data_IF_926763733674
#
_entry.id   IF_926763733674
#
_cell.length_a   1.000
_cell.length_b   1.000
_cell.length_c   1.000
_cell.angle_alpha   90.00
_cell.angle_beta   90.00
_cell.angle_gamma   90.00
#
_symmetry.space_group_name_H-M   'P 1'
#
loop_
_entity.id
_entity.type
_entity.pdbx_description
1 polymer ?
#
# COMPACT_ATOMS: atom_id res chain seq x y z
N UNK A 1 -32.25 -9.91 -0.25
CA UNK A 1 -30.87 -9.65 -0.28
C UNK A 1 -29.82 -9.42 -1.12
N UNK A 2 -29.34 -8.07 -1.33
CA UNK A 2 -28.31 -7.90 -1.95
C UNK A 2 -27.11 -8.15 -2.28
N UNK A 3 -26.19 -8.25 -3.59
CA UNK A 3 -24.72 -8.55 -3.25
C UNK A 3 -23.76 -8.32 -2.49
N UNK A 4 -24.35 -6.97 -2.23
CA UNK A 4 -23.30 -5.69 -1.68
C UNK A 4 -23.88 -6.40 -0.54
N UNK A 5 -24.81 -7.22 0.05
CA UNK A 5 -24.96 -7.50 1.90
C UNK A 5 -24.21 -8.84 1.44
N UNK A 6 -24.24 -9.73 0.45
CA UNK A 6 -23.37 -10.88 0.74
C UNK A 6 -21.83 -10.94 0.79
N UNK A 7 -21.61 -9.61 0.00
CA UNK A 7 -20.33 -9.13 0.08
C UNK A 7 -19.64 -8.68 1.51
N UNK A 8 -20.83 -8.30 2.42
CA UNK A 8 -20.41 -7.35 3.48
C UNK A 8 -20.44 -8.76 4.82
N UNK A 9 -21.25 -10.52 4.46
CA UNK A 9 -21.27 -11.10 5.14
C UNK A 9 -20.01 -11.66 5.06
N UNK A 10 -19.35 -12.21 3.61
CA UNK A 10 -18.60 -12.53 3.26
C UNK A 10 -17.34 -11.91 3.70
N UNK A 11 -17.27 -11.00 4.00
CA UNK A 11 -16.07 -10.21 4.39
C UNK A 11 -15.44 -9.73 6.00
N UNK A 12 -17.17 -10.12 6.60
CA UNK A 12 -16.98 -9.95 8.36
C UNK A 12 -17.24 -11.20 8.70
N UNK A 13 -17.21 -12.71 8.08
CA UNK A 13 -17.16 -14.03 8.31
C UNK A 13 -16.10 -14.67 8.16
N UNK A 14 -15.47 -14.35 6.77
CA UNK A 14 -14.54 -14.92 5.90
C UNK A 14 -12.76 -14.02 6.16
N UNK A 15 -13.35 -12.89 5.79
CA UNK A 15 -11.89 -11.91 5.08
C UNK A 15 -11.44 -11.45 6.47
N UNK A 16 -12.24 -11.03 7.11
CA UNK A 16 -11.86 -10.04 8.27
C UNK A 16 -11.23 -10.97 9.23
N UNK A 17 -11.73 -12.03 9.71
CA UNK A 17 -10.95 -12.95 10.58
C UNK A 17 -9.40 -13.44 10.22
N UNK A 18 -8.95 -13.31 9.02
CA UNK A 18 -8.01 -14.11 8.65
C UNK A 18 -7.01 -12.25 8.88
N UNK A 19 -7.13 -11.05 8.55
CA UNK A 19 -6.39 -10.31 8.96
C UNK A 19 -5.93 -10.10 10.44
N UNK A 20 -7.54 -10.29 10.94
CA UNK A 20 -7.23 -9.99 12.40
C UNK A 20 -6.28 -11.15 13.24
N UNK A 21 -6.56 -11.99 13.05
CA UNK A 21 -5.55 -13.26 13.31
C UNK A 21 -3.88 -12.75 13.15
N UNK A 22 -3.52 -12.25 11.98
CA UNK A 22 -2.39 -11.74 11.59
C UNK A 22 -2.10 -9.91 12.24
N UNK A 23 -3.11 -9.73 13.17
CA UNK A 23 -2.85 -8.17 13.75
C UNK A 23 -3.50 -6.95 13.46
N UNK A 24 -4.11 -7.23 12.41
CA UNK A 24 -4.73 -6.00 11.57
C UNK A 24 -5.58 -5.70 11.68
N UNK A 25 -5.89 -4.05 12.03
CA UNK A 25 -7.70 -3.51 12.60
C UNK A 25 -8.00 -3.20 11.37
N UNK A 26 -9.07 -3.37 11.36
CA UNK A 26 -10.35 -2.53 10.07
C UNK A 26 -11.10 -1.22 10.07
N UNK A 27 -11.31 -0.30 9.60
CA UNK A 27 -11.80 0.81 8.89
C UNK A 27 -12.45 0.66 7.75
N UNK A 28 -13.59 0.36 7.69
CA UNK A 28 -14.62 0.52 6.53
C UNK A 28 -13.67 -1.08 5.54
N UNK A 29 -13.81 -0.61 4.14
CA UNK A 29 -12.72 -1.80 3.53
C UNK A 29 -11.30 -1.87 3.36
N UNK A 30 -10.96 -0.88 4.57
CA UNK A 30 -9.21 -1.65 4.81
C UNK A 30 -9.00 -1.69 5.67
N UNK A 31 -7.78 -2.59 6.14
CA UNK A 31 -6.84 -3.19 7.08
C UNK A 31 -5.77 -2.47 7.21
N UNK A 32 -5.30 -2.49 8.36
CA UNK A 32 -4.00 -1.71 8.61
C UNK A 32 -3.30 -2.49 9.72
N UNK A 33 -2.19 -3.62 9.63
CA UNK A 33 -1.21 -3.56 10.53
C UNK A 33 0.11 -2.72 11.09
N UNK A 34 -0.25 -2.02 12.05
CA UNK A 34 0.69 -1.27 12.29
C UNK A 34 1.70 -1.48 13.11
N UNK A 35 2.85 -1.28 12.23
CA UNK A 35 4.21 -2.02 13.08
C UNK A 35 4.93 -0.65 13.47
N UNK A 36 6.56 -0.23 14.00
CA UNK A 36 6.94 0.82 14.75
C UNK A 36 7.33 2.02 13.51
N UNK A 37 7.44 1.69 12.51
CA UNK A 37 7.99 2.78 11.17
C UNK A 37 7.51 2.67 10.28
N UNK A 38 6.14 1.95 9.84
CA UNK A 38 5.65 1.48 9.07
C UNK A 38 4.30 0.81 9.03
N UNK A 39 3.10 1.10 8.14
CA UNK A 39 2.20 0.14 8.40
C UNK A 39 1.93 -0.91 6.78
N UNK A 40 1.63 -2.33 7.61
CA UNK A 40 1.14 -2.99 6.00
C UNK A 40 -0.49 -2.70 5.86
N UNK A 41 -1.14 -2.61 4.81
CA UNK A 41 -2.36 -2.12 4.34
C UNK A 41 -2.63 -3.33 3.38
N UNK A 42 -4.24 -3.17 3.22
CA UNK A 42 -5.28 -3.81 2.79
C UNK A 42 -6.25 -3.12 2.14
N UNK A 43 -6.85 -2.85 0.99
CA UNK A 43 -7.79 -2.55 1.06
C UNK A 43 -8.46 -3.25 0.24
N UNK A 44 -9.93 -3.78 0.36
CA UNK A 44 -10.94 -4.58 -0.62
C UNK A 44 -11.73 -3.15 -1.50
N UNK A 45 -11.44 -3.09 -2.72
CA UNK A 45 -12.07 -2.33 -3.70
C UNK A 45 -13.11 -2.54 -4.29
N UNK A 46 -14.12 -1.90 -4.38
CA UNK A 46 -15.37 -2.87 -4.89
C UNK A 46 -14.99 -1.91 -6.67
N UNK A 47 -16.07 -2.30 -7.54
CA UNK A 47 -16.14 -2.06 -8.82
C UNK A 47 -17.47 -1.10 -8.96
N UNK A 48 -16.82 0.34 -8.93
CA UNK A 48 -17.94 0.80 -10.05
C UNK A 48 -19.28 1.08 -10.64
N UNK A 49 -19.10 -0.36 -11.23
CA UNK A 49 -20.08 -0.98 -11.89
C UNK A 49 -21.06 -1.50 -11.19
N UNK A 50 -20.84 -2.21 -9.80
CA UNK A 50 -21.18 -2.90 -8.95
C UNK A 50 -22.88 -2.65 -9.26
N UNK A 51 -23.88 -3.69 -9.17
CA UNK A 51 -25.66 -3.44 -9.70
C UNK A 51 -25.95 -4.43 -8.40
N UNK A 52 -27.36 -3.99 -8.06
CA UNK A 52 -28.05 -5.02 -6.81
C UNK A 52 -28.00 -6.55 -7.09
N UNK A 53 -27.64 -6.94 -8.03
CA UNK A 53 -27.71 -8.12 -8.41
C UNK A 53 -26.05 -8.87 -8.78
N UNK A 54 -25.20 -8.43 -8.88
CA UNK A 54 -23.47 -8.51 -9.38
C UNK A 54 -22.98 -7.38 -8.92
N UNK A 55 -21.84 -8.00 -8.20
CA UNK A 55 -20.65 -7.26 -7.11
C UNK A 55 -19.67 -8.18 -7.97
N UNK A 56 -18.71 -6.72 -8.12
CA UNK A 56 -17.07 -7.60 -8.43
C UNK A 56 -16.07 -6.76 -7.26
N UNK A 57 -15.34 -7.57 -6.74
CA UNK A 57 -14.16 -6.39 -5.95
C UNK A 57 -12.85 -6.80 -6.26
N UNK A 58 -11.98 -6.76 -5.50
CA UNK A 58 -10.59 -7.46 -5.68
C UNK A 58 -9.52 -6.94 -4.54
N UNK A 59 -8.10 -7.18 -3.95
CA UNK A 59 -7.47 -6.63 -2.85
C UNK A 59 -6.42 -5.82 -3.67
N UNK A 60 -6.42 -4.62 -3.02
CA UNK A 60 -5.12 -4.10 -3.08
C UNK A 60 -4.17 -4.03 -1.68
N UNK A 61 -2.65 -4.06 -1.96
CA UNK A 61 -2.15 -3.93 -0.75
C UNK A 61 -0.93 -2.38 -1.02
N UNK A 62 -0.28 -2.58 0.09
CA UNK A 62 1.05 -1.38 0.04
C UNK A 62 1.65 -0.81 1.85
N UNK A 63 2.40 -0.93 1.56
CA UNK A 63 3.24 -0.15 2.79
C UNK A 63 3.28 1.47 3.16
N UNK A 64 2.36 1.21 3.93
CA UNK A 64 2.25 2.90 4.46
C UNK A 64 3.07 3.39 5.77
N UNK A 65 3.46 4.42 5.07
CA UNK A 65 4.86 5.63 6.07
C UNK A 65 4.71 6.73 6.43
N UNK A 66 4.17 6.86 7.43
CA UNK A 66 4.00 7.69 8.40
C UNK A 66 4.57 9.12 8.21
N UNK A 67 5.76 8.85 8.11
CA UNK A 67 6.82 10.17 7.88
C UNK A 67 6.85 10.72 6.54
N UNK A 68 6.15 9.99 5.61
CA UNK A 68 5.65 10.78 4.26
C UNK A 68 4.74 12.07 4.50
N UNK A 69 3.60 12.19 5.66
CA UNK A 69 3.04 13.12 5.93
C UNK A 69 3.63 14.01 6.41
N UNK A 70 3.52 15.69 6.43
CA UNK A 70 4.37 16.55 6.93
C UNK A 70 5.65 16.92 6.18
N UNK A 71 6.03 15.70 5.95
CA UNK A 71 7.74 16.18 5.04
C UNK A 71 7.51 15.58 3.59
N UNK A 72 6.69 15.13 2.53
CA UNK A 72 6.72 15.10 1.09
C UNK A 72 5.36 15.29 0.62
N UNK A 73 4.01 14.57 1.13
CA UNK A 73 2.82 15.33 1.19
C UNK A 73 2.75 16.58 2.33
N UNK A 74 2.54 17.62 1.80
CA UNK A 74 2.65 18.71 2.60
C UNK A 74 1.02 19.14 3.37
N UNK A 75 0.39 18.00 3.77
CA UNK A 75 -1.00 17.49 4.36
C UNK A 75 -0.48 16.66 5.49
N UNK A 76 -1.50 16.91 6.67
CA UNK A 76 -1.50 15.66 7.86
C UNK A 76 -1.91 14.29 7.55
N UNK A 77 -1.08 13.44 8.09
CA UNK A 77 -1.26 11.93 8.25
C UNK A 77 -2.72 11.76 8.40
N UNK A 78 -3.09 10.75 7.24
CA UNK A 78 -4.57 9.91 8.08
C UNK A 78 -4.69 9.66 8.56
N UNK A 79 -5.97 9.41 9.96
CA UNK A 79 -6.67 9.16 11.29
C UNK A 79 -5.84 7.17 11.30
N UNK A 80 -6.32 6.94 10.10
CA UNK A 80 -6.18 5.50 9.71
C UNK A 80 -5.03 5.42 8.36
N UNK A 81 -4.21 4.36 8.71
CA UNK A 81 -3.41 3.82 7.62
C UNK A 81 -4.37 3.08 6.40
N UNK A 82 -4.35 3.97 5.31
CA UNK A 82 -4.83 3.13 3.80
C UNK A 82 -4.01 3.25 2.89
N UNK A 83 -3.98 2.20 1.77
CA UNK A 83 -3.77 1.28 1.33
C UNK A 83 -3.62 2.21 -0.01
N UNK A 84 -4.71 3.64 -0.66
CA UNK A 84 -4.31 4.99 -1.26
C UNK A 84 -3.17 5.66 -0.91
N UNK A 85 -2.84 5.57 0.11
CA UNK A 85 -1.48 6.11 1.06
C UNK A 85 -0.38 6.15 0.83
N UNK A 86 -0.45 4.55 0.43
CA UNK A 86 0.61 3.77 0.65
C UNK A 86 1.85 4.02 -0.42
N UNK A 87 3.30 3.46 -0.41
CA UNK A 87 4.13 3.17 -1.08
C UNK A 87 4.20 1.49 -1.65
N UNK A 88 4.52 1.13 -2.35
CA UNK A 88 4.48 -0.55 -2.88
C UNK A 88 3.16 -1.06 -3.39
N UNK A 89 2.33 -0.46 -3.56
CA UNK A 89 1.19 -0.90 -3.82
C UNK A 89 1.37 -2.17 -5.21
N UNK A 90 0.38 -2.80 -4.61
CA UNK A 90 0.24 -4.23 -5.58
C UNK A 90 -1.01 -4.44 -5.77
N UNK A 91 -1.79 -4.57 -6.76
CA UNK A 91 -2.79 -5.38 -6.53
C UNK A 91 -3.02 -6.97 -6.43
N UNK A 92 -3.61 -7.60 -5.86
CA UNK A 92 -3.54 -8.69 -5.40
C UNK A 92 -3.41 -9.60 -6.38
N UNK A 93 -4.56 -9.42 -7.47
CA UNK A 93 -5.19 -10.16 -8.75
C UNK A 93 -3.01 -10.22 -9.66
N UNK A 94 -1.97 -9.18 -9.47
CA UNK A 94 -0.26 -9.13 -9.65
C UNK A 94 0.15 -10.59 -8.77
N UNK A 95 -0.26 -10.41 -6.93
CA UNK A 95 -0.01 -11.36 -6.53
C UNK A 95 -0.56 -13.21 -6.68
N UNK A 96 -1.86 -12.96 -7.21
CA UNK A 96 -2.84 -14.81 -7.26
C UNK A 96 -1.97 -14.68 -8.46
N UNK A 97 -1.49 -13.99 -9.75
CA UNK A 97 -1.21 -14.08 -10.96
C UNK A 97 -2.70 -14.61 -11.62
N UNK A 98 -3.29 -14.27 -10.97
CA UNK A 98 -5.25 -14.43 -11.24
C UNK A 98 -5.52 -13.03 -11.48
N UNK A 99 -6.07 -13.08 -13.29
CA UNK A 99 -6.03 -11.31 -13.52
C UNK A 99 -7.71 -11.45 -13.44
N UNK A 100 -8.23 -12.01 -12.73
CA UNK A 100 -10.02 -11.80 -12.87
C UNK A 100 -10.42 -11.43 -11.34
N UNK A 101 -11.31 -10.46 -11.43
CA UNK A 101 -11.83 -10.17 -10.33
C UNK A 101 -12.76 -10.79 -9.48
N UNK A 102 -13.37 -10.73 -8.17
CA UNK A 102 -13.87 -11.86 -7.59
C UNK A 102 -15.09 -11.15 -7.81
N UNK A 103 -16.38 -12.29 -8.32
CA UNK A 103 -17.45 -11.68 -8.58
C UNK A 103 -18.36 -12.83 -7.68
N UNK A 104 -19.54 -12.09 -7.27
CA UNK A 104 -20.80 -12.34 -6.50
C UNK A 104 -21.93 -12.24 -7.32
N UNK A 105 -23.26 -13.18 -7.87
CA UNK A 105 -24.10 -12.91 -8.57
C UNK A 105 -25.10 -13.67 -7.92
N UNK A 106 -26.41 -13.64 -8.29
CA UNK A 106 -27.47 -14.60 -7.35
C UNK A 106 -26.88 -15.97 -7.39
N UNK A 107 -26.27 -16.57 -8.56
CA UNK A 107 -26.07 -17.56 -8.75
C UNK A 107 -24.87 -18.14 -8.22
N UNK A 108 -24.30 -17.16 -7.49
CA UNK A 108 -22.70 -17.79 -6.81
C UNK A 108 -22.78 -18.45 -6.30
N UNK A 109 -22.33 -19.64 -6.30
CA UNK A 109 -21.57 -20.49 -4.54
C UNK A 109 -20.85 -19.90 -4.33
N UNK A 110 -21.40 -19.19 -3.00
CA UNK A 110 -20.65 -18.27 -1.92
C UNK A 110 -19.66 -19.13 -1.48
N UNK A 111 -20.14 -20.70 -1.13
CA UNK A 111 -18.89 -21.05 -0.05
C UNK A 111 -17.36 -21.43 -0.89
N UNK A 112 -17.87 -21.89 -2.38
CA UNK A 112 -16.73 -21.52 -2.98
C UNK A 112 -16.19 -20.86 -3.30
N UNK A 113 -16.50 -19.31 -3.44
CA UNK A 113 -15.59 -18.34 -3.72
C UNK A 113 -15.15 -18.14 -2.27
N UNK A 114 -15.74 -18.34 -1.38
CA UNK A 114 -15.04 -17.83 0.66
C UNK A 114 -13.56 -18.83 -0.06
N UNK A 115 -13.67 -20.11 0.20
CA UNK A 115 -12.46 -21.00 -0.10
C UNK A 115 -11.31 -20.30 -1.13
N UNK A 116 -11.77 -19.86 -2.35
CA UNK A 116 -10.90 -18.87 -3.19
C UNK A 116 -10.14 -17.85 -2.49
N UNK A 117 -10.99 -17.17 -2.00
CA UNK A 117 -10.75 -15.54 -1.71
C UNK A 117 -9.57 -16.75 -0.06
N UNK A 118 -10.05 -17.26 1.04
CA UNK A 118 -9.26 -17.61 1.58
C UNK A 118 -8.01 -18.24 1.56
N UNK A 119 -7.75 -18.87 0.46
CA UNK A 119 -6.48 -19.35 -0.47
C UNK A 119 -5.57 -18.20 -0.73
N UNK A 120 -6.41 -17.06 -1.47
CA UNK A 120 -5.49 -16.20 -1.95
C UNK A 120 -4.95 -14.75 -0.82
N UNK A 121 -5.86 -15.16 0.22
CA UNK A 121 -5.05 -14.56 0.97
C UNK A 121 -3.87 -15.22 2.12
N UNK A 122 -4.42 -16.52 2.34
CA UNK A 122 -3.09 -17.32 2.99
C UNK A 122 -1.82 -17.49 1.77
N UNK A 123 -2.38 -17.68 0.81
CA UNK A 123 -0.98 -18.22 -0.06
C UNK A 123 0.02 -16.89 -0.57
N UNK A 124 -0.64 -15.90 -1.02
CA UNK A 124 -0.05 -14.87 -1.82
C UNK A 124 -0.08 -13.79 -0.72
N UNK A 125 -1.46 -13.25 -0.65
CA UNK A 125 -1.52 -11.54 0.08
C UNK A 125 -0.73 -11.75 1.92
N UNK A 126 -0.89 -12.64 2.23
CA UNK A 126 0.13 -12.39 3.75
C UNK A 126 1.05 -12.52 3.26
N UNK A 127 1.87 -13.66 2.79
CA UNK A 127 2.92 -13.99 2.94
C UNK A 127 3.60 -12.90 2.28
N UNK A 128 3.67 -11.90 1.12
CA UNK A 128 3.45 -11.29 0.46
C UNK A 128 4.12 -10.05 1.40
N UNK A 129 3.12 -9.85 2.68
CA UNK A 129 3.28 -8.94 3.45
C UNK A 129 4.24 -8.82 4.45
N UNK A 130 4.07 -10.07 4.77
CA UNK A 130 4.96 -10.91 5.99
C UNK A 130 7.01 -10.69 5.38
N UNK A 131 7.16 -10.46 4.35
CA UNK A 131 8.19 -9.77 3.79
C UNK A 131 8.86 -8.47 4.78
N UNK A 132 7.63 -8.16 4.93
CA UNK A 132 8.30 -6.65 5.32
C UNK A 132 8.14 -7.19 6.72
N UNK A 133 9.09 -6.81 7.60
CA UNK A 133 9.53 -6.92 9.42
C UNK A 133 10.09 -5.74 9.60
N UNK A 134 10.95 -5.02 8.53
CA UNK A 134 11.55 -4.26 9.24
C UNK A 134 11.25 -2.64 8.35
N UNK A 135 11.52 -1.49 8.56
CA UNK A 135 11.75 -0.28 7.53
C UNK A 135 13.16 -0.35 6.07
N UNK A 136 13.85 -1.56 7.03
CA UNK A 136 14.90 -1.87 6.17
C UNK A 136 14.43 -2.64 4.88
N UNK A 137 13.78 -3.50 5.17
CA UNK A 137 12.91 -4.38 4.05
C UNK A 137 12.25 -3.52 2.95
N UNK A 138 11.39 -2.36 3.71
CA UNK A 138 10.87 -1.50 2.35
C UNK A 138 11.81 -0.68 1.61
N UNK A 139 12.67 0.02 2.27
CA UNK A 139 13.69 0.42 1.95
C UNK A 139 14.78 -0.35 0.13
N UNK A 140 14.41 -1.35 1.14
CA UNK A 140 15.10 -2.60 0.51
C UNK A 140 14.50 -3.00 -1.18
N UNK A 141 13.40 -2.98 -0.91
CA UNK A 141 12.31 -3.37 -2.19
C UNK A 141 11.77 -1.82 -3.08
N UNK A 142 12.39 -0.60 -2.60
CA UNK A 142 12.32 0.35 -2.90
C UNK A 142 13.59 0.85 -3.90
N UNK A 143 14.77 0.21 -3.85
CA UNK A 143 16.06 0.46 -4.54
C UNK A 143 15.97 0.00 -5.20
N UNK A 144 15.12 -1.68 -5.23
CA UNK A 144 15.44 -2.61 -6.26
C UNK A 144 14.83 -2.03 -7.58
N UNK A 145 13.14 -1.58 -6.98
CA UNK A 145 12.40 -0.57 -7.98
C UNK A 145 13.12 0.40 -8.65
N UNK A 146 13.38 1.45 -7.90
CA UNK A 146 14.07 2.69 -8.29
C UNK A 146 15.65 2.14 -9.53
N UNK A 147 16.27 0.91 -8.99
CA UNK A 147 17.18 0.94 -10.10
C UNK A 147 16.33 -0.23 -11.29
N UNK A 148 15.29 -0.83 -11.38
CA UNK A 148 14.49 -1.37 -12.79
C UNK A 148 13.79 -0.49 -13.44
N UNK A 149 14.10 1.12 -13.09
CA UNK A 149 13.05 2.65 -13.36
C UNK A 149 11.78 2.40 -12.99
N UNK A 150 10.85 1.51 -12.08
CA UNK A 150 9.43 1.94 -11.60
C UNK A 150 9.71 2.61 -10.19
N UNK A 151 9.93 4.09 -10.69
CA UNK A 151 9.57 5.12 -9.29
C UNK A 151 8.45 5.45 -8.97
N UNK A 152 8.17 5.30 -7.64
CA UNK A 152 6.94 6.20 -7.46
C UNK A 152 7.41 7.52 -7.30
N UNK A 153 7.30 8.64 -5.98
CA UNK A 153 8.04 9.92 -5.49
C UNK A 153 9.19 9.74 -5.40
N UNK A 154 10.10 10.36 -6.50
CA UNK A 154 11.41 10.19 -6.30
C UNK A 154 12.64 10.49 -4.88
N UNK A 155 11.47 11.31 -4.29
CA UNK A 155 12.02 11.77 -2.94
C UNK A 155 11.68 10.88 -1.88
N UNK A 156 10.73 9.92 -1.94
CA UNK A 156 10.52 8.36 -0.69
C UNK A 156 11.54 7.77 -0.18
N UNK A 157 12.26 7.55 -1.00
CA UNK A 157 13.63 7.04 -0.33
C UNK A 157 14.72 7.41 0.15
N UNK A 158 14.68 9.33 -0.12
CA UNK A 158 15.69 10.44 0.87
C UNK A 158 14.97 10.52 1.52
N UNK A 159 13.68 10.27 2.05
CA UNK A 159 13.03 10.60 3.91
C UNK A 159 13.27 9.15 4.39
N UNK A 160 13.11 8.23 4.05
CA UNK A 160 13.62 6.52 4.52
C UNK A 160 14.76 6.68 4.94
N UNK A 161 15.77 7.52 4.11
CA UNK A 161 17.39 7.02 4.33
C UNK A 161 17.50 8.03 5.85
N UNK A 162 16.79 9.31 5.97
CA UNK A 162 16.76 10.20 6.89
C UNK A 162 16.62 9.22 8.21
N UNK A 163 15.19 8.76 8.12
CA UNK A 163 14.30 8.19 8.94
C UNK A 163 15.42 7.07 9.56
N UNK A 164 16.69 6.20 8.95
CA UNK A 164 17.05 5.36 9.72
C UNK A 164 18.50 6.07 10.05
N UNK A 165 18.89 6.82 9.97
CA UNK A 165 20.26 8.05 10.38
C UNK A 165 20.91 7.66 8.86
N UNK A 166 20.98 7.20 7.95
CA UNK A 166 21.79 7.18 6.56
C UNK A 166 21.78 8.55 5.73
N UNK A 167 22.28 9.44 6.74
CA UNK A 167 22.45 11.00 5.90
C UNK A 167 23.34 10.92 4.88
N UNK A 168 24.13 10.80 5.16
CA UNK A 168 25.10 11.00 3.25
C UNK A 168 24.47 10.39 2.49
N UNK A 169 23.76 9.08 2.43
CA UNK A 169 22.96 8.66 1.10
C UNK A 169 21.81 9.36 1.11
N UNK A 170 21.64 9.92 2.41
CA UNK A 170 20.23 10.42 1.50
C UNK A 170 20.51 11.53 0.88
N UNK A 171 21.29 12.75 1.41
CA UNK A 171 22.24 13.63 0.71
C UNK A 171 22.59 13.61 -0.64
N UNK A 172 23.18 12.41 -1.19
CA UNK A 172 23.53 11.80 -2.11
C UNK A 172 22.54 11.52 -3.05
N UNK A 173 21.55 11.01 -3.32
CA UNK A 173 20.37 10.85 -3.42
C UNK A 173 19.53 12.06 -3.60
N UNK A 174 19.53 12.63 -2.72
CA UNK A 174 18.88 14.33 -3.23
C UNK A 174 19.38 15.22 -4.03
N UNK A 175 20.70 15.35 -4.02
CA UNK A 175 21.34 15.84 -4.91
C UNK A 175 21.38 15.27 -6.77
N UNK A 176 21.21 13.79 -6.10
CA UNK A 176 21.21 13.46 -7.84
C UNK A 176 19.72 13.60 -8.62
N UNK A 177 18.68 13.39 -7.57
CA UNK A 177 17.76 13.74 -7.64
C UNK A 177 17.31 15.07 -8.17
N UNK A 178 17.63 16.14 -7.50
CA UNK A 178 17.39 17.09 -8.00
C UNK A 178 18.22 17.74 -9.10
N UNK A 179 19.50 17.28 -9.50
CA UNK A 179 20.00 17.08 -10.83
C UNK A 179 19.46 16.75 -12.01
N UNK A 180 18.45 15.99 -11.49
CA UNK A 180 17.55 15.21 -12.66
C UNK A 180 16.41 16.02 -13.01
N UNK A 181 15.78 16.45 -11.80
CA UNK A 181 14.80 17.73 -12.28
C UNK A 181 14.72 18.44 -13.27
N UNK A 182 14.34 18.67 -14.27
CA UNK A 182 13.81 19.54 -15.24
C UNK A 182 12.76 20.97 -15.28
N UNK A 183 11.89 20.44 -14.45
CA UNK A 183 11.18 21.99 -13.92
C UNK A 183 11.34 22.69 -12.72
N UNK A 184 11.37 23.81 -12.62
CA UNK A 184 12.17 25.26 -11.74
C UNK A 184 10.64 25.20 -10.81
N UNK A 185 9.93 24.52 -10.87
CA UNK A 185 8.73 24.51 -9.82
C UNK A 185 9.02 22.73 -8.96
N UNK A 186 9.99 21.78 -9.33
CA UNK A 186 10.13 20.36 -8.92
C UNK A 186 11.48 20.79 -7.85
N UNK A 187 12.30 21.70 -8.73
CA UNK A 187 13.61 22.34 -8.14
C UNK A 187 13.72 22.63 -6.51
N UNK A 188 12.32 23.87 -6.93
CA UNK A 188 11.84 24.72 -5.71
C UNK A 188 11.22 23.54 -4.31
N UNK A 189 10.56 22.86 -4.53
CA UNK A 189 10.03 21.83 -3.62
C UNK A 189 10.66 20.81 -2.84
N UNK A 190 11.91 20.21 -4.27
CA UNK A 190 13.25 19.51 -3.68
C UNK A 190 14.52 20.33 -2.85
N UNK A 191 14.06 21.55 -2.85
CA UNK A 191 15.21 22.41 -1.83
C UNK A 191 14.21 22.37 -0.68
N UNK A 192 12.64 22.81 -0.69
CA UNK A 192 12.02 23.16 0.40
C UNK A 192 12.36 21.81 1.36
N UNK A 193 12.14 20.53 0.67
CA UNK A 193 12.07 19.03 1.17
C UNK A 193 13.78 19.03 1.47
N UNK A 194 14.55 19.01 0.97
CA UNK A 194 15.95 19.36 1.74
C UNK A 194 16.33 20.17 3.05
N UNK A 195 15.73 21.45 3.02
CA UNK A 195 16.12 22.22 4.04
C UNK A 195 14.76 21.01 5.18
N UNK A 196 14.11 20.88 5.27
CA UNK A 196 12.88 20.22 5.84
C UNK A 196 13.70 18.89 6.58
N UNK A 197 14.54 18.20 5.79
CA UNK A 197 15.08 17.12 5.90
C UNK A 197 16.40 17.32 6.95
N UNK A 198 16.96 18.33 7.07
CA UNK A 198 18.38 18.90 6.77
C UNK A 198 19.55 19.06 5.86
N UNK A 199 19.02 18.32 4.83
CA UNK A 199 19.92 17.50 3.36
C UNK A 199 20.60 19.33 2.99
N UNK A 200 21.79 19.20 2.06
CA UNK A 200 22.32 19.95 1.05
C UNK A 200 21.70 19.94 -0.35
N UNK A 201 21.40 20.60 -1.18
CA UNK A 201 20.99 20.77 -2.82
C UNK A 201 20.94 21.64 -3.39
#
# INVERSE_FOLDING_TARGET
MTMQDVLKEVVKETIAPLFKVEGFKKQGNNFAHVCSNFSKTVNIQSSKWNTQDEVEFFFNTGIYIEQLFGTVHLYPKPSFPMEINSVLRIRGTELTKNENWYRLTTDTNVEQLKQVIMKDITDYILPHLRQFESINDVIKVMELRDKDGIYENPHYLTVLYCSIGEMEKAEERMVRVFNELKLDSQKEFARGLANRLGLQV
#
